data_IF_400305387282
#
_entry.id   IF_400305387282
#
_cell.length_a   1.000
_cell.length_b   1.000
_cell.length_c   1.000
_cell.angle_alpha   90.00
_cell.angle_beta   90.00
_cell.angle_gamma   90.00
#
_symmetry.space_group_name_H-M   'P 1'
#
loop_
_entity.id
_entity.type
_entity.pdbx_description
1 polymer ?
#
# COMPACT_ATOMS: atom_id res chain seq x y z
N UNK A 1 -96.60 -13.07 -3.69
CA UNK A 1 -95.88 -11.68 -3.49
C UNK A 1 -95.15 -11.28 -2.92
N UNK A 2 -93.61 -11.38 -3.27
CA UNK A 2 -92.35 -10.78 -1.82
C UNK A 2 -91.92 -9.77 -2.63
N UNK A 3 -91.61 -8.72 -2.38
CA UNK A 3 -91.04 -7.38 -2.42
C UNK A 3 -90.23 -6.96 -2.10
N UNK A 4 -88.85 -7.07 -3.39
CA UNK A 4 -87.69 -7.00 -2.94
C UNK A 4 -87.24 -5.50 -2.50
N UNK A 5 -86.71 -5.45 -1.44
CA UNK A 5 -86.27 -4.20 -0.86
C UNK A 5 -84.97 -3.42 -1.43
N UNK A 6 -85.18 -1.94 -2.05
CA UNK A 6 -83.73 -1.56 -2.54
C UNK A 6 -82.75 -1.26 -1.40
N UNK A 7 -81.58 -1.66 -1.72
CA UNK A 7 -80.05 -1.55 -0.91
C UNK A 7 -79.72 0.00 -0.87
N UNK A 8 -79.87 0.89 -0.05
CA UNK A 8 -79.79 1.94 -0.24
C UNK A 8 -78.68 2.31 0.48
N UNK A 9 -77.38 2.61 -0.93
CA UNK A 9 -76.52 3.09 -0.98
C UNK A 9 -76.06 4.19 0.64
N UNK A 10 -75.31 4.06 1.66
CA UNK A 10 -74.83 5.68 1.84
C UNK A 10 -73.40 5.70 1.48
N UNK A 11 -73.90 7.49 0.41
CA UNK A 11 -72.36 8.20 0.13
C UNK A 11 -72.07 8.38 1.58
N UNK A 12 -71.27 8.11 2.40
CA UNK A 12 -70.75 9.11 3.15
C UNK A 12 -69.54 10.14 2.73
N UNK A 13 -69.32 11.14 3.01
CA UNK A 13 -68.60 11.82 2.53
C UNK A 13 -66.85 12.20 3.03
N UNK A 14 -66.46 10.95 2.69
CA UNK A 14 -65.10 10.70 3.14
C UNK A 14 -64.54 10.85 1.21
N UNK A 15 -64.05 12.37 0.95
CA UNK A 15 -63.25 12.74 -0.02
C UNK A 15 -61.80 12.99 -0.03
N UNK A 16 -61.19 13.48 2.01
CA UNK A 16 -60.33 14.11 1.34
C UNK A 16 -58.90 13.35 2.40
N UNK A 17 -59.51 12.59 3.94
CA UNK A 17 -58.55 12.22 4.49
C UNK A 17 -58.15 10.67 4.08
N UNK A 18 -58.31 9.99 2.76
CA UNK A 18 -57.64 8.72 2.39
C UNK A 18 -56.63 9.37 1.72
N UNK A 19 -57.24 10.69 0.62
CA UNK A 19 -55.39 10.84 0.10
C UNK A 19 -54.16 11.57 0.70
N UNK A 20 -54.76 11.79 2.42
CA UNK A 20 -54.15 12.49 3.01
C UNK A 20 -52.91 11.34 3.67
N UNK A 21 -53.65 10.14 4.29
CA UNK A 21 -53.11 8.80 4.60
C UNK A 21 -52.20 7.99 3.39
N UNK A 22 -52.79 7.99 2.27
CA UNK A 22 -52.17 7.34 0.98
C UNK A 22 -50.85 7.93 0.81
N UNK A 23 -50.84 9.39 0.95
CA UNK A 23 -49.45 10.16 0.88
C UNK A 23 -48.55 10.04 2.27
N UNK A 24 -49.01 9.56 3.36
CA UNK A 24 -48.02 9.44 4.48
C UNK A 24 -47.79 8.63 4.55
N UNK A 25 -48.46 7.09 3.37
CA UNK A 25 -47.87 5.53 3.34
C UNK A 25 -46.72 5.91 2.50
N UNK A 26 -47.19 6.59 1.14
CA UNK A 26 -46.14 6.87 0.61
C UNK A 26 -44.76 7.18 0.70
N UNK A 27 -44.97 8.45 1.48
CA UNK A 27 -43.53 9.51 2.05
C UNK A 27 -42.98 7.64 2.75
N UNK A 28 -43.94 7.71 3.80
CA UNK A 28 -42.91 6.49 4.63
C UNK A 28 -42.07 5.52 3.75
N UNK A 29 -43.08 4.51 2.88
CA UNK A 29 -41.97 3.85 1.87
C UNK A 29 -41.00 4.54 1.39
N UNK A 30 -41.20 5.60 0.77
CA UNK A 30 -40.11 6.23 -0.36
C UNK A 30 -38.99 6.64 0.64
N UNK A 31 -38.99 7.09 1.41
CA UNK A 31 -38.03 7.12 3.00
C UNK A 31 -37.30 6.16 3.49
N UNK A 32 -38.21 4.97 3.78
CA UNK A 32 -37.17 3.24 3.93
C UNK A 32 -36.85 3.04 2.55
N UNK A 33 -37.10 3.21 1.58
CA UNK A 33 -36.92 3.00 0.41
C UNK A 33 -35.10 3.61 -0.11
N UNK A 34 -35.04 5.37 0.29
CA UNK A 34 -34.32 6.14 0.04
C UNK A 34 -33.15 5.91 0.61
N UNK A 35 -33.55 5.02 2.44
CA UNK A 35 -32.82 4.95 3.14
C UNK A 35 -31.48 3.59 2.95
N UNK A 36 -32.33 2.46 2.49
CA UNK A 36 -31.67 1.52 1.85
C UNK A 36 -30.94 1.70 0.43
N UNK A 37 -31.34 2.21 -0.43
CA UNK A 37 -30.56 3.07 -1.18
C UNK A 37 -28.97 3.32 -0.71
N UNK A 38 -29.25 4.53 -0.26
CA UNK A 38 -27.93 5.20 0.44
C UNK A 38 -27.29 4.19 1.16
N UNK A 39 -27.48 3.05 2.11
CA UNK A 39 -26.91 1.97 2.34
C UNK A 39 -25.90 1.26 1.88
N UNK A 40 -26.85 0.95 0.54
CA UNK A 40 -25.89 0.44 -0.34
C UNK A 40 -24.50 0.80 -1.10
N UNK A 41 -24.87 2.18 -1.75
CA UNK A 41 -24.13 2.72 -2.39
C UNK A 41 -22.98 3.41 -1.00
N UNK A 42 -23.36 3.42 -0.18
CA UNK A 42 -21.85 3.33 1.20
C UNK A 42 -21.12 1.97 0.79
N UNK A 43 -21.94 1.07 1.23
CA UNK A 43 -21.50 -0.59 1.30
C UNK A 43 -20.66 -0.25 -0.23
N UNK A 44 -20.61 -0.11 -1.26
CA UNK A 44 -19.85 -0.28 -2.39
C UNK A 44 -18.68 0.39 -2.49
N UNK A 45 -18.71 1.93 -2.18
CA UNK A 45 -17.71 2.39 -2.01
C UNK A 45 -16.74 2.20 -0.92
N UNK A 46 -17.10 1.77 0.79
CA UNK A 46 -16.26 0.94 1.12
C UNK A 46 -15.59 -0.02 0.41
N UNK A 47 -16.47 -1.23 0.12
CA UNK A 47 -15.72 -2.19 -0.32
C UNK A 47 -14.71 -1.71 -1.67
N UNK A 48 -15.13 -0.89 -2.56
CA UNK A 48 -14.27 -0.26 -3.34
C UNK A 48 -12.89 0.31 -2.71
N UNK A 49 -13.06 1.05 -1.72
CA UNK A 49 -11.73 1.41 -0.73
C UNK A 49 -11.08 0.42 -0.38
N UNK A 50 -11.67 -0.57 0.42
CA UNK A 50 -10.95 -1.70 0.92
C UNK A 50 -10.25 -2.21 -0.05
N UNK A 51 -10.71 -3.12 -1.10
CA UNK A 51 -10.12 -3.66 -2.29
C UNK A 51 -8.44 -2.98 -2.71
N UNK A 52 -8.98 -1.67 -3.43
CA UNK A 52 -7.88 -0.87 -3.80
C UNK A 52 -6.81 -0.83 -2.35
N UNK A 53 -6.84 -0.79 -1.47
CA UNK A 53 -6.14 -1.14 -0.11
C UNK A 53 -5.25 -2.15 -0.18
N UNK A 54 -6.03 -3.39 -0.70
CA UNK A 54 -5.23 -4.70 -0.59
C UNK A 54 -4.18 -4.70 -1.62
N UNK A 55 -4.92 -4.39 -2.37
CA UNK A 55 -4.02 -4.10 -3.75
C UNK A 55 -2.95 -3.87 -3.81
N UNK A 56 -2.46 -1.99 -3.19
CA UNK A 56 -1.67 -1.19 -2.74
C UNK A 56 -0.51 -2.22 -1.69
N UNK A 57 -1.59 -2.94 -0.65
CA UNK A 57 -0.57 -3.64 0.83
C UNK A 57 0.00 -4.77 -0.07
N UNK A 58 -0.50 -5.57 -1.49
CA UNK A 58 0.35 -6.84 -2.12
C UNK A 58 1.31 -6.53 -2.78
N UNK A 59 0.88 -5.01 -3.33
CA UNK A 59 2.07 -4.05 -4.30
C UNK A 59 3.23 -4.04 -3.13
N UNK A 60 3.01 -3.33 -2.26
CA UNK A 60 3.61 -3.20 -1.22
C UNK A 60 4.81 -4.35 -0.54
N UNK A 61 4.10 -5.24 0.05
CA UNK A 61 5.16 -6.36 0.07
C UNK A 61 6.03 -6.84 -0.53
N UNK A 62 5.13 -7.01 -1.80
CA UNK A 62 6.56 -7.83 -3.35
C UNK A 62 7.16 -6.64 -3.32
N UNK A 63 7.13 -5.51 -3.09
CA UNK A 63 8.41 -4.72 -3.35
C UNK A 63 9.74 -5.30 -2.28
N UNK A 64 8.63 -5.08 -0.98
CA UNK A 64 9.69 -5.65 0.24
C UNK A 64 10.26 -7.07 0.08
N UNK A 65 9.82 -7.72 -0.51
CA UNK A 65 10.27 -9.48 -0.64
C UNK A 65 11.53 -8.98 -1.90
N UNK A 66 10.93 -7.76 -2.76
CA UNK A 66 12.09 -7.66 -3.50
C UNK A 66 13.69 -7.21 -2.94
N UNK A 67 12.96 -6.18 -2.25
CA UNK A 67 14.25 -5.46 -1.68
C UNK A 67 14.91 -6.25 -0.32
N UNK A 68 14.14 -7.70 0.09
CA UNK A 68 15.24 -8.73 0.67
C UNK A 68 16.14 -9.46 -0.37
N UNK A 69 15.42 -9.75 -1.56
CA UNK A 69 15.79 -10.52 -2.86
C UNK A 69 17.46 -9.69 -3.16
N UNK A 70 17.18 -8.33 -2.93
CA UNK A 70 18.54 -7.47 -3.75
C UNK A 70 19.20 -7.38 -2.59
N UNK A 71 19.25 -7.50 -1.31
CA UNK A 71 20.04 -7.46 -0.39
C UNK A 71 20.50 -9.10 -0.07
N UNK A 72 19.83 -9.98 -0.69
CA UNK A 72 20.46 -11.08 0.10
C UNK A 72 21.21 -12.00 -1.67
N UNK A 73 20.65 -11.27 -2.86
CA UNK A 73 21.31 -11.59 -4.35
C UNK A 73 21.07 -13.11 -4.43
N UNK A 74 20.91 -13.58 -5.50
CA UNK A 74 21.17 -14.77 -6.09
C UNK A 74 22.38 -14.82 -7.25
N UNK A 75 23.03 -16.07 -7.08
CA UNK A 75 23.85 -16.50 -8.07
C UNK A 75 23.30 -16.56 -9.16
N UNK A 76 23.71 -15.83 -9.85
CA UNK A 76 23.67 -15.81 -11.93
C UNK A 76 22.37 -14.72 -11.89
N UNK A 77 21.56 -13.98 -11.27
CA UNK A 77 21.05 -13.47 -11.33
C UNK A 77 21.10 -11.51 -11.45
N UNK A 78 21.33 -10.83 -11.96
CA UNK A 78 21.64 -9.43 -12.15
C UNK A 78 21.49 -9.75 -10.94
N UNK A 79 21.98 -8.56 -10.09
CA UNK A 79 21.51 -7.94 -8.86
C UNK A 79 22.98 -7.46 -7.86
N UNK A 80 23.11 -6.87 -6.80
CA UNK A 80 24.09 -5.88 -5.68
C UNK A 80 23.93 -6.51 -4.83
N UNK A 81 23.58 -7.95 -4.68
CA UNK A 81 23.87 -8.25 -3.11
C UNK A 81 25.48 -8.39 -2.32
N UNK A 82 26.17 -8.09 -3.63
CA UNK A 82 27.64 -8.30 -2.80
C UNK A 82 28.03 -6.72 -1.92
N UNK A 83 27.04 -5.36 -2.64
CA UNK A 83 27.33 -4.31 -1.82
C UNK A 83 26.56 -4.85 0.09
N UNK A 84 26.07 -5.76 -0.10
CA UNK A 84 25.63 -5.65 1.07
C UNK A 84 26.37 -6.57 2.29
N UNK A 85 26.70 -6.63 3.34
CA UNK A 85 27.61 -7.01 4.25
C UNK A 85 27.94 -6.30 5.59
N UNK A 86 27.43 -7.58 6.48
CA UNK A 86 27.37 -7.09 7.94
C UNK A 86 28.10 -6.37 8.31
N UNK A 87 29.44 -5.70 7.85
CA UNK A 87 30.75 -4.87 8.47
C UNK A 87 31.36 -3.59 6.98
N UNK A 88 30.13 -3.47 6.21
CA UNK A 88 30.75 -2.58 4.97
C UNK A 88 29.22 -1.89 4.56
N UNK A 89 29.60 -0.40 4.69
CA UNK A 89 28.42 0.53 4.12
C UNK A 89 28.71 1.11 2.87
N UNK A 90 29.60 0.58 1.93
CA UNK A 90 30.18 0.24 0.22
C UNK A 90 28.78 0.20 0.01
N UNK A 91 28.60 1.83 -0.95
CA UNK A 91 27.63 1.96 -2.18
C UNK A 91 26.79 2.57 -1.27
N UNK A 92 26.06 3.01 0.62
CA UNK A 92 25.17 3.72 0.69
C UNK A 92 25.74 4.98 0.68
N UNK A 93 24.51 5.94 0.20
CA UNK A 93 25.28 7.56 0.31
C UNK A 93 24.81 8.33 0.67
N UNK A 94 24.69 9.24 1.58
CA UNK A 94 23.75 10.61 2.00
C UNK A 94 22.34 10.84 1.29
N UNK A 95 21.77 10.92 2.34
CA UNK A 95 20.06 10.48 1.17
C UNK A 95 19.82 9.17 0.92
N UNK A 96 20.00 9.10 -0.69
CA UNK A 96 19.84 8.10 -1.24
C UNK A 96 20.95 7.83 -2.59
N UNK A 97 21.29 6.84 -2.85
CA UNK A 97 21.77 6.83 -4.42
C UNK A 97 20.74 7.00 -5.48
N UNK A 98 21.01 7.89 -6.39
CA UNK A 98 19.91 8.27 -7.09
C UNK A 98 20.43 7.89 -9.03
N UNK A 99 19.44 7.84 -9.75
CA UNK A 99 19.03 7.31 -11.11
C UNK A 99 19.09 5.73 -11.25
N UNK A 100 18.34 5.73 -12.25
CA UNK A 100 18.22 4.10 -12.83
C UNK A 100 19.39 2.99 -13.27
N UNK A 101 20.36 3.87 -13.82
CA UNK A 101 21.42 2.97 -14.16
C UNK A 101 22.44 3.01 -13.49
N UNK A 102 22.41 3.64 -11.54
CA UNK A 102 23.35 3.77 -10.85
C UNK A 102 22.58 2.14 -9.43
N UNK A 103 24.18 1.54 -9.78
CA UNK A 103 24.23 0.22 -8.79
C UNK A 103 23.57 0.41 -7.19
N UNK A 104 24.18 2.09 -6.85
CA UNK A 104 23.86 2.79 -5.39
C UNK A 104 22.30 3.19 -5.36
N UNK A 105 21.41 2.79 -6.30
CA UNK A 105 19.85 3.46 -6.41
C UNK A 105 19.51 2.61 -5.20
N UNK A 106 18.77 4.03 -4.47
CA UNK A 106 18.28 3.65 -3.21
C UNK A 106 18.69 3.03 -2.17
N UNK A 107 20.31 3.29 -2.03
CA UNK A 107 20.78 2.83 -1.23
C UNK A 107 20.98 4.28 -0.21
N UNK A 108 20.69 3.89 1.44
CA UNK A 108 20.49 5.68 1.99
C UNK A 108 21.41 4.87 3.19
N UNK A 109 22.13 6.20 3.20
CA UNK A 109 22.44 6.06 4.93
C UNK A 109 21.52 7.21 5.95
N UNK A 110 21.47 6.20 6.96
CA UNK A 110 20.54 6.55 8.23
C UNK A 110 20.61 8.31 7.94
N UNK A 111 19.41 9.44 8.12
CA UNK A 111 19.83 10.51 8.27
C UNK A 111 20.07 11.27 9.47
N UNK A 112 21.21 12.28 9.83
CA UNK A 112 21.54 12.25 11.62
C UNK A 112 20.81 12.83 12.24
N UNK A 113 21.31 12.62 13.87
CA UNK A 113 19.67 13.23 14.16
C UNK A 113 19.40 14.59 14.63
N UNK A 114 17.87 14.90 14.58
CA UNK A 114 17.31 15.65 14.32
C UNK A 114 17.11 15.89 13.10
N UNK A 115 17.84 15.28 11.85
CA UNK A 115 17.07 15.62 10.17
C UNK A 115 15.92 14.72 10.40
N UNK A 116 15.42 15.13 9.42
CA UNK A 116 13.85 13.90 8.49
C UNK A 116 14.64 13.06 8.11
N UNK A 117 13.66 11.93 9.11
CA UNK A 117 14.37 10.21 8.26
C UNK A 117 14.23 10.60 6.70
N UNK A 118 14.83 9.49 6.23
CA UNK A 118 15.57 9.62 4.96
C UNK A 118 13.98 9.02 4.39
N UNK A 119 13.67 7.91 4.88
CA UNK A 119 11.93 7.59 4.16
C UNK A 119 10.75 8.85 4.10
N UNK A 120 10.70 9.72 4.61
CA UNK A 120 9.75 10.49 4.82
C UNK A 120 10.33 11.61 3.58
N UNK A 121 11.28 11.57 3.58
CA UNK A 121 12.08 12.61 2.51
C UNK A 121 11.95 12.16 1.37
N UNK A 122 12.17 10.98 1.07
CA UNK A 122 12.25 10.43 -0.45
C UNK A 122 11.08 10.63 -1.08
N UNK A 123 10.87 11.06 -2.39
CA UNK A 123 9.72 10.54 -3.38
C UNK A 123 10.06 9.46 -3.67
N UNK A 124 9.01 8.06 -3.19
CA UNK A 124 8.74 7.14 -4.27
C UNK A 124 7.95 6.98 -5.11
N UNK A 125 7.05 8.46 -5.34
CA UNK A 125 6.13 8.45 -6.76
C UNK A 125 7.51 8.76 -7.49
N UNK A 126 8.27 9.60 -7.87
CA UNK A 126 9.85 9.84 -8.38
C UNK A 126 10.08 8.81 -9.48
N UNK A 127 9.98 8.67 -11.05
CA UNK A 127 10.40 7.56 -11.45
C UNK A 127 11.29 8.55 -12.36
N UNK A 128 11.90 9.31 -12.49
CA UNK A 128 12.87 10.13 -13.63
C UNK A 128 13.56 9.60 -13.94
N UNK A 129 14.53 9.00 -14.67
CA UNK A 129 15.82 8.28 -14.94
C UNK A 129 17.25 8.83 -14.35
N UNK A 130 16.94 9.77 -13.96
CA UNK A 130 18.19 10.34 -13.73
C UNK A 130 18.33 10.95 -12.37
N UNK A 131 17.27 11.20 -11.28
CA UNK A 131 16.92 11.90 -10.74
C UNK A 131 16.17 10.53 -9.09
N UNK A 132 15.63 9.92 -9.53
CA UNK A 132 14.53 8.95 -8.59
C UNK A 132 15.85 8.28 -8.03
N UNK A 133 15.58 8.28 -6.37
CA UNK A 133 15.79 7.51 -5.27
C UNK A 133 15.38 6.65 -4.75
N UNK A 134 14.64 6.28 -4.82
CA UNK A 134 14.06 4.63 -4.88
C UNK A 134 13.91 4.11 -5.91
N UNK A 135 13.78 2.64 -5.84
CA UNK A 135 14.40 1.56 -7.11
C UNK A 135 12.93 0.90 -6.95
N UNK A 136 12.28 1.11 -8.63
CA UNK A 136 11.55 0.60 -9.18
C UNK A 136 11.45 -1.65 -8.63
N UNK A 137 10.34 -2.02 -8.64
CA UNK A 137 10.07 -3.63 -8.24
C UNK A 137 10.93 -3.90 -9.73
N UNK A 138 12.02 -5.16 -9.36
CA UNK A 138 12.23 -5.97 -10.47
C UNK A 138 13.99 -5.54 -10.54
N UNK A 139 13.90 -4.55 -10.35
CA UNK A 139 15.34 -3.49 -11.22
C UNK A 139 16.74 -3.94 -10.85
N UNK A 140 16.77 -4.78 -9.82
CA UNK A 140 18.20 -5.54 -9.12
C UNK A 140 17.81 -6.80 -8.83
N UNK A 141 16.66 -7.55 -9.28
CA UNK A 141 16.42 -8.97 -9.08
C UNK A 141 15.63 -9.70 -10.20
N UNK A 142 15.48 -8.94 -11.40
CA UNK A 142 14.78 -9.28 -12.70
C UNK A 142 13.39 -9.62 -12.78
N UNK A 143 12.51 -9.58 -11.34
CA UNK A 143 11.53 -9.60 -11.30
C UNK A 143 10.09 -8.99 -12.41
N UNK A 144 9.09 -9.39 -12.38
CA UNK A 144 8.12 -8.60 -13.86
C UNK A 144 6.86 -8.34 -13.14
N UNK A 145 6.20 -7.17 -13.03
CA UNK A 145 4.66 -6.75 -12.55
C UNK A 145 4.12 -5.77 -13.26
N UNK A 146 3.04 -6.89 -13.79
CA UNK A 146 1.82 -6.18 -14.68
C UNK A 146 1.72 -4.67 -13.62
N UNK A 147 1.21 -3.50 -14.74
CA UNK A 147 0.65 -2.89 -14.22
C UNK A 147 -0.61 -1.70 -15.07
N UNK A 148 -1.26 -1.26 -14.72
CA UNK A 148 -2.18 0.02 -15.80
C UNK A 148 -3.74 -0.77 -15.99
N UNK A 149 -3.86 -1.98 -16.00
CA UNK A 149 -5.04 -2.43 -16.01
C UNK A 149 -6.09 -2.71 -15.17
N UNK A 150 -7.12 -3.04 -15.05
CA UNK A 150 -8.20 -3.30 -14.12
C UNK A 150 -7.84 -2.83 -13.14
N UNK A 151 -7.93 -4.36 -12.71
CA UNK A 151 -7.53 -3.79 -10.47
C UNK A 151 -5.97 -4.05 -10.57
N UNK A 152 -5.36 -3.93 -11.45
CA UNK A 152 -3.97 -3.88 -11.36
C UNK A 152 -3.57 -3.07 -10.52
N UNK A 153 -1.94 -2.52 -9.52
CA UNK A 153 -1.44 -1.30 -9.44
C UNK A 153 -1.23 -0.27 -10.42
N UNK A 154 -1.63 0.88 -10.23
CA UNK A 154 -1.52 1.79 -11.86
C UNK A 154 -0.32 2.17 -12.07
N UNK A 155 1.05 1.68 -11.18
CA UNK A 155 2.60 1.93 -10.96
C UNK A 155 3.10 0.77 -10.26
N UNK A 156 4.39 0.48 -10.71
CA UNK A 156 5.40 -0.59 -9.73
C UNK A 156 5.64 0.00 -8.56
N UNK A 157 5.20 -0.62 -7.55
CA UNK A 157 5.90 -1.23 -6.15
C UNK A 157 7.25 -0.52 -6.42
N UNK A 158 7.78 0.46 -5.43
CA UNK A 158 9.43 0.73 -4.93
C UNK A 158 9.52 0.69 -3.73
N UNK A 159 10.96 0.93 -3.66
CA UNK A 159 11.65 0.65 -1.95
C UNK A 159 12.71 1.72 -1.94
N UNK A 160 13.21 1.60 -0.97
CA UNK A 160 14.80 2.23 -0.34
C UNK A 160 15.13 1.37 0.66
N UNK A 161 16.42 1.48 1.08
CA UNK A 161 16.81 0.14 1.73
C UNK A 161 18.58 1.40 2.48
N UNK A 162 17.64 1.68 3.68
CA UNK A 162 18.41 2.00 4.78
C UNK A 162 19.44 1.25 5.59
N UNK A 163 21.16 1.84 5.80
CA UNK A 163 21.77 1.19 6.52
C UNK A 163 21.97 1.56 7.90
N UNK A 164 21.99 1.13 9.33
CA UNK A 164 21.62 1.25 10.43
C UNK A 164 22.70 0.08 11.39
N UNK A 165 23.67 1.49 11.67
CA UNK A 165 24.76 0.44 12.42
C UNK A 165 23.80 -0.52 13.77
N UNK A 166 24.36 -1.53 13.81
CA UNK A 166 24.12 -2.02 15.23
C UNK A 166 25.33 -2.47 15.83
N UNK A 167 25.48 -2.24 17.37
CA UNK A 167 26.27 -2.78 17.98
C UNK A 167 26.03 -3.06 19.33
N UNK A 168 26.31 -4.72 19.44
CA UNK A 168 26.01 -5.34 20.53
C UNK A 168 26.15 -5.10 21.69
N UNK A 169 25.44 -4.93 22.92
CA UNK A 169 25.15 -4.44 24.14
C UNK A 169 26.56 -5.90 25.06
N UNK A 170 27.43 -5.08 25.34
CA UNK A 170 28.70 -5.30 25.99
C UNK A 170 29.77 -5.44 25.15
N UNK A 171 29.80 -5.06 23.83
CA UNK A 171 30.91 -4.65 22.94
C UNK A 171 32.00 -3.53 23.02
N UNK A 172 32.97 -3.48 22.84
CA UNK A 172 33.96 -2.37 22.85
C UNK A 172 33.33 -1.70 21.81
N UNK A 173 33.45 -0.17 22.36
CA UNK A 173 33.49 0.72 21.63
C UNK A 173 33.83 1.64 20.45
N UNK A 174 35.12 0.81 19.99
CA UNK A 174 36.27 0.82 18.96
C UNK A 174 36.05 -0.63 18.16
N UNK A 175 35.11 -1.95 18.72
CA UNK A 175 34.64 -2.76 17.62
C UNK A 175 34.27 -2.22 16.37
N UNK A 176 34.47 -2.55 14.91
CA UNK A 176 33.74 -1.77 14.19
C UNK A 176 32.57 -2.23 14.11
N UNK A 177 31.07 -1.23 13.87
CA UNK A 177 29.82 -1.41 13.56
C UNK A 177 29.47 -2.58 12.62
N UNK A 178 28.21 -3.13 13.34
CA UNK A 178 27.77 -4.64 12.60
C UNK A 178 26.83 -3.54 12.00
N UNK A 179 26.23 -3.95 10.31
CA UNK A 179 25.06 -3.13 10.12
C UNK A 179 23.72 -3.86 9.57
N UNK A 180 22.71 -3.77 10.34
CA UNK A 180 21.41 -3.95 9.66
C UNK A 180 20.82 -2.97 8.58
N UNK A 181 19.71 -4.11 7.96
CA UNK A 181 18.82 -2.53 6.82
C UNK A 181 17.42 -2.68 7.12
N UNK A 182 17.60 -1.16 6.98
CA UNK A 182 15.80 -0.76 7.33
C UNK A 182 15.43 -0.49 5.89
N UNK A 183 14.14 -1.41 5.39
CA UNK A 183 13.65 -1.70 3.89
C UNK A 183 12.25 -0.88 4.50
N UNK A 184 12.21 0.18 3.45
CA UNK A 184 11.32 0.99 2.87
C UNK A 184 10.30 1.14 1.70
N UNK A 185 8.87 0.37 1.91
CA UNK A 185 8.64 -0.15 0.49
C UNK A 185 7.19 0.83 0.38
N UNK A 186 7.05 1.03 -0.62
CA UNK A 186 5.30 1.45 -0.98
C UNK A 186 4.73 0.85 -2.35
N UNK A 187 3.64 0.22 -2.09
CA UNK A 187 2.93 0.22 -2.68
C UNK A 187 1.56 0.25 -3.18
N UNK A 188 1.17 0.62 -4.83
CA UNK A 188 0.35 1.12 -5.35
C UNK A 188 -1.08 0.79 -5.63
N UNK A 189 -2.13 0.82 -5.27
CA UNK A 189 -3.50 0.42 -5.78
C UNK A 189 -3.82 0.80 -7.32
N UNK A 190 -4.99 0.75 -7.73
CA UNK A 190 -5.56 0.70 -8.91
C UNK A 190 -5.62 1.95 -9.19
N UNK A 191 -5.75 3.28 -8.31
CA UNK A 191 -5.98 4.72 -8.20
C UNK A 191 -4.53 5.05 -7.79
N UNK A 192 -4.52 6.43 -8.32
CA UNK A 192 -3.53 7.65 -8.06
C UNK A 192 -2.99 7.25 -6.45
N UNK A 193 -4.18 7.68 -5.92
CA UNK A 193 -4.05 7.90 -4.28
C UNK A 193 -4.71 6.71 -3.24
N UNK A 194 -4.58 5.31 -3.82
CA UNK A 194 -4.17 4.44 -3.05
C UNK A 194 -2.90 3.69 -3.26
N UNK A 195 -2.77 4.22 -1.82
CA UNK A 195 -1.16 3.71 -1.40
C UNK A 195 -0.83 3.44 -0.08
N UNK A 196 -0.08 2.33 0.41
CA UNK A 196 0.25 1.51 1.21
C UNK A 196 2.09 1.72 1.53
N UNK A 197 2.38 2.12 2.51
CA UNK A 197 3.97 2.18 3.07
C UNK A 197 3.92 0.67 3.74
N UNK A 198 4.77 0.23 3.72
CA UNK A 198 5.65 -0.86 4.69
C UNK A 198 7.05 -0.85 5.11
N UNK A 199 7.36 -1.29 6.33
CA UNK A 199 8.63 -1.21 6.27
C UNK A 199 9.10 -2.44 7.28
N UNK A 200 10.44 -3.13 6.89
CA UNK A 200 10.33 -3.98 7.82
C UNK A 200 12.23 -3.82 8.08
N UNK A 201 12.50 -4.54 8.92
CA UNK A 201 14.24 -4.89 9.21
C UNK A 201 14.57 -6.15 8.69
N UNK A 202 15.88 -6.54 7.93
CA UNK A 202 16.50 -7.20 7.88
C UNK A 202 18.27 -7.66 8.30
N UNK A 203 18.35 -8.40 8.78
CA UNK A 203 19.73 -8.99 8.93
C UNK A 203 20.03 -9.47 7.89
N UNK A 204 21.37 -9.68 7.26
CA UNK A 204 22.03 -10.34 6.25
C UNK A 204 23.12 -11.43 7.11
N UNK A 205 22.77 -12.59 7.17
CA UNK A 205 23.55 -13.78 7.98
C UNK A 205 24.88 -13.80 8.03
N UNK A 206 25.76 -13.74 8.62
CA UNK A 206 27.15 -14.23 8.51
C UNK A 206 27.21 -15.47 7.89
N UNK A 207 27.88 -15.26 6.56
CA UNK A 207 28.91 -16.87 5.86
C UNK A 207 29.26 -17.41 6.88
N UNK A 208 29.48 -17.30 7.43
CA UNK A 208 30.17 -18.44 8.67
C UNK A 208 29.66 -19.44 9.54
N UNK A 209 28.60 -19.61 8.97
CA UNK A 209 27.11 -20.52 9.43
C UNK A 209 27.48 -22.19 8.82
N UNK A 210 28.15 -22.08 8.21
CA UNK A 210 28.51 -23.71 7.86
C UNK A 210 29.36 -24.59 8.04
N UNK A 211 28.72 -24.72 9.24
CA UNK A 211 30.20 -25.56 10.21
C UNK A 211 29.50 -27.08 9.35
N UNK A 212 30.41 -28.17 9.24
CA UNK A 212 30.06 -29.48 8.48
C UNK A 212 29.43 -30.46 9.52
#
# INVERSE_FOLDING_TARGET
MRKARPFRRRGAGQRGVALVLALCLLIAILLMGASAAQLALQGEKSARGERDWHIAFQAAEEALMDAEHDIEGAPGAPGRGALFAPDSALGFADGCGAGLGNASLGLCLRAAEGRTPVWQSVDFSDGAPASAKSVPYGQFTGATMRTGEGFLPFKRPRYIIELLPYTREGEDATTAARYFYRITAIGFGPREGSQVVLQSFYCKPDVSGSMP
#
